data_IF_457448144277
#
_entry.id   IF_457448144277
#
_cell.length_a   1.000
_cell.length_b   1.000
_cell.length_c   1.000
_cell.angle_alpha   90.00
_cell.angle_beta   90.00
_cell.angle_gamma   90.00
#
_symmetry.space_group_name_H-M   'P 1'
#
loop_
_entity.id
_entity.type
_entity.pdbx_description
1 polymer ?
#
# COMPACT_ATOMS: atom_id res chain seq x y z
N UNK A 1 -30.51 4.50 27.80
CA UNK A 1 -32.24 5.03 28.22
C UNK A 1 -32.89 5.27 27.10
N UNK A 2 -32.68 5.88 25.94
CA UNK A 2 -34.10 6.39 24.93
C UNK A 2 -34.25 4.56 24.43
N UNK A 3 -32.91 3.95 23.83
CA UNK A 3 -32.85 2.64 23.05
C UNK A 3 -34.14 1.80 24.10
N UNK A 4 -34.10 1.69 25.52
CA UNK A 4 -34.76 0.95 26.59
C UNK A 4 -36.23 1.29 26.32
N UNK A 5 -36.24 2.16 26.31
CA UNK A 5 -37.73 3.04 26.12
C UNK A 5 -38.28 2.46 25.30
N UNK A 6 -37.29 2.65 23.85
CA UNK A 6 -37.94 2.13 22.91
C UNK A 6 -38.21 0.67 22.38
N UNK A 7 -37.77 0.08 23.83
CA UNK A 7 -37.92 -1.84 23.51
C UNK A 7 -39.11 -1.66 24.94
N UNK A 8 -39.87 -1.05 24.94
CA UNK A 8 -40.83 -0.87 26.00
C UNK A 8 -40.15 -1.67 27.68
N UNK A 9 -39.05 -1.05 28.10
CA UNK A 9 -38.31 -1.75 29.51
C UNK A 9 -38.35 0.00 29.85
N UNK A 10 -39.06 -0.46 30.69
CA UNK A 10 -39.24 0.85 32.35
C UNK A 10 -38.62 0.01 33.01
N UNK A 11 -37.08 0.74 33.77
CA UNK A 11 -36.36 0.36 34.35
C UNK A 11 -36.87 0.80 35.66
N UNK A 12 -36.23 0.44 36.80
CA UNK A 12 -36.65 0.54 37.83
C UNK A 12 -35.54 1.87 38.42
N UNK A 13 -36.44 2.46 39.69
CA UNK A 13 -35.45 3.54 39.95
C UNK A 13 -34.10 2.91 40.40
N UNK A 14 -34.21 2.03 41.14
CA UNK A 14 -33.38 1.10 42.10
C UNK A 14 -32.62 0.25 41.01
N UNK A 15 -32.87 -0.07 39.77
CA UNK A 15 -31.68 -0.61 38.69
C UNK A 15 -30.98 0.80 38.06
N UNK A 16 -31.53 1.34 38.01
CA UNK A 16 -30.61 2.87 37.39
C UNK A 16 -29.71 3.10 38.54
N UNK A 17 -29.51 2.96 39.54
CA UNK A 17 -28.73 3.56 40.45
C UNK A 17 -27.33 2.76 40.29
N UNK A 18 -27.90 0.96 39.94
CA UNK A 18 -26.83 -0.13 39.79
C UNK A 18 -25.80 0.35 38.09
N UNK A 19 -27.02 0.93 36.77
CA UNK A 19 -25.85 1.27 35.83
C UNK A 19 -24.85 2.36 36.38
N UNK A 20 -23.76 1.95 35.86
CA UNK A 20 -22.56 2.41 36.39
C UNK A 20 -22.17 3.78 35.62
N UNK A 21 -22.30 4.73 36.16
CA UNK A 21 -22.12 6.24 35.36
C UNK A 21 -21.09 6.15 34.57
N UNK A 22 -21.35 7.21 33.43
CA UNK A 22 -19.99 7.10 32.33
C UNK A 22 -18.16 7.02 32.84
N UNK A 23 -18.33 7.98 33.78
CA UNK A 23 -16.78 7.78 34.72
C UNK A 23 -16.42 6.61 35.32
N UNK A 24 -17.49 6.01 35.61
CA UNK A 24 -17.28 4.35 36.31
C UNK A 24 -17.33 3.40 35.38
N UNK A 25 -17.22 3.78 33.97
CA UNK A 25 -17.56 3.08 33.01
C UNK A 25 -15.89 3.44 32.38
N UNK A 26 -15.47 4.57 32.20
CA UNK A 26 -14.22 5.29 31.77
C UNK A 26 -13.37 4.94 32.24
N UNK A 27 -13.29 4.74 33.82
CA UNK A 27 -12.42 4.10 34.91
C UNK A 27 -11.90 2.49 34.70
N UNK A 28 -13.10 1.56 34.44
CA UNK A 28 -13.27 0.15 34.07
C UNK A 28 -13.57 -0.52 32.83
N UNK A 29 -13.17 0.47 31.98
CA UNK A 29 -13.26 -0.38 30.74
C UNK A 29 -12.53 -1.14 30.02
N UNK A 30 -11.00 -0.92 30.75
CA UNK A 30 -10.24 -2.21 30.83
C UNK A 30 -10.62 -3.21 30.89
N UNK A 31 -11.02 -3.83 32.37
CA UNK A 31 -11.29 -5.14 32.51
C UNK A 31 -13.09 -5.09 32.04
N UNK A 32 -13.80 -4.45 31.69
CA UNK A 32 -15.21 -4.98 31.17
C UNK A 32 -14.53 -5.43 30.18
N UNK A 33 -14.30 -4.68 28.51
CA UNK A 33 -13.94 -4.55 27.60
C UNK A 33 -13.11 -6.09 27.46
N UNK A 34 -12.29 -6.90 28.26
CA UNK A 34 -11.83 -8.06 27.70
C UNK A 34 -12.38 -9.25 27.28
N UNK A 35 -14.38 -9.02 28.31
CA UNK A 35 -15.20 -10.59 27.29
C UNK A 35 -15.69 -10.20 26.34
N UNK A 36 -15.67 -8.45 25.42
CA UNK A 36 -15.84 -8.27 24.09
C UNK A 36 -15.23 -8.72 23.28
N UNK A 37 -15.95 -9.26 21.79
CA UNK A 37 -15.25 -9.22 20.84
C UNK A 37 -14.32 -8.19 20.34
N UNK A 38 -12.96 -8.40 19.70
CA UNK A 38 -11.95 -7.17 19.57
C UNK A 38 -12.90 -5.79 19.17
N UNK A 39 -13.06 -6.19 17.65
CA UNK A 39 -14.01 -5.03 17.01
C UNK A 39 -14.91 -4.81 17.52
N UNK A 40 -15.99 -4.69 18.39
CA UNK A 40 -16.57 -4.27 19.83
C UNK A 40 -16.17 -3.56 20.66
N UNK A 41 -14.84 -3.82 21.26
CA UNK A 41 -13.52 -3.58 21.95
C UNK A 41 -13.21 -1.31 21.14
N UNK A 42 -12.65 -2.20 20.20
CA UNK A 42 -12.16 -1.35 19.33
C UNK A 42 -12.79 0.18 19.07
N UNK A 43 -14.84 0.04 19.16
CA UNK A 43 -15.62 0.78 18.98
C UNK A 43 -16.00 1.96 20.09
N UNK A 44 -15.90 0.72 20.84
CA UNK A 44 -16.06 1.24 22.70
C UNK A 44 -15.29 2.54 22.99
N UNK A 45 -13.96 1.97 22.70
CA UNK A 45 -12.99 2.79 22.73
C UNK A 45 -12.39 3.94 22.18
N UNK A 46 -13.01 4.29 21.21
CA UNK A 46 -13.16 4.65 19.93
C UNK A 46 -14.19 5.70 20.09
N UNK A 47 -15.37 5.29 20.80
CA UNK A 47 -16.45 6.33 21.17
C UNK A 47 -15.59 7.08 22.18
N UNK A 48 -15.50 6.21 23.33
CA UNK A 48 -15.17 7.26 24.47
C UNK A 48 -14.17 8.34 24.31
N UNK A 49 -13.67 7.75 23.46
CA UNK A 49 -12.75 8.89 23.34
C UNK A 49 -12.92 9.67 22.22
N UNK A 50 -13.69 9.58 21.26
CA UNK A 50 -14.74 10.61 20.61
C UNK A 50 -15.31 11.50 22.02
N UNK A 51 -16.04 10.97 22.90
CA UNK A 51 -16.94 11.73 23.88
C UNK A 51 -16.09 12.65 24.63
N UNK A 52 -15.14 12.15 25.16
CA UNK A 52 -14.07 12.75 26.09
C UNK A 52 -13.57 14.25 25.16
N UNK A 53 -13.12 13.94 24.37
CA UNK A 53 -12.39 14.79 23.30
C UNK A 53 -13.23 15.57 22.18
N UNK A 54 -14.39 15.44 22.20
CA UNK A 54 -15.51 16.52 22.30
C UNK A 54 -15.88 17.22 22.90
N UNK A 55 -15.99 16.78 24.07
CA UNK A 55 -16.53 17.79 25.16
C UNK A 55 -15.34 18.61 25.25
N UNK A 56 -13.96 18.12 25.13
CA UNK A 56 -13.49 19.07 25.78
C UNK A 56 -13.08 20.24 24.43
N UNK A 57 -13.24 20.34 23.40
CA UNK A 57 -13.34 21.13 21.48
C UNK A 57 -13.99 21.84 22.47
N UNK A 58 -15.34 20.95 22.54
CA UNK A 58 -16.56 22.51 22.56
C UNK A 58 -16.58 23.25 23.92
N UNK A 59 -15.94 22.88 24.95
CA UNK A 59 -15.61 23.72 26.26
C UNK A 59 -14.55 24.82 26.04
N UNK A 60 -13.57 24.64 24.86
CA UNK A 60 -12.69 25.58 24.70
C UNK A 60 -13.15 26.66 24.11
N UNK A 61 -13.94 26.20 22.72
CA UNK A 61 -14.64 27.30 22.06
C UNK A 61 -15.81 28.45 22.75
N UNK A 62 -15.72 28.31 24.20
CA UNK A 62 -16.06 29.19 24.85
C UNK A 62 -15.82 29.97 26.00
N UNK A 63 -14.56 29.87 26.55
CA UNK A 63 -13.59 30.28 27.35
C UNK A 63 -12.38 30.42 27.01
N UNK A 64 -12.07 31.83 26.91
CA UNK A 64 -10.31 31.91 26.85
C UNK A 64 -9.45 31.56 28.45
N UNK A 65 -8.56 30.81 28.11
CA UNK A 65 -7.58 30.68 29.21
C UNK A 65 -7.69 30.48 30.63
N UNK A 66 -7.40 29.04 30.87
CA UNK A 66 -6.77 28.84 32.42
C UNK A 66 -5.84 27.47 31.97
N UNK A 67 -4.65 28.34 32.54
CA UNK A 67 -3.46 26.88 33.08
C UNK A 67 -4.00 26.08 34.17
N UNK A 68 -5.04 25.30 34.31
CA UNK A 68 -5.03 23.89 34.97
C UNK A 68 -4.77 22.62 34.12
N UNK A 69 -4.32 21.49 34.47
CA UNK A 69 -4.73 20.16 34.10
C UNK A 69 -6.34 20.33 33.43
N UNK A 70 -6.19 19.78 32.30
CA UNK A 70 -7.53 20.19 31.84
C UNK A 70 -8.38 18.58 32.22
N UNK A 71 -9.63 18.94 33.18
CA UNK A 71 -10.52 17.02 33.50
C UNK A 71 -10.64 16.55 32.45
N UNK A 72 -10.48 16.97 31.15
CA UNK A 72 -10.72 15.66 30.32
C UNK A 72 -9.45 15.31 29.37
N UNK A 73 -7.95 15.44 29.86
CA UNK A 73 -6.79 15.38 30.10
C UNK A 73 -7.11 13.78 31.22
N UNK A 74 -6.72 14.14 32.42
CA UNK A 74 -7.23 12.69 33.06
C UNK A 74 -8.29 12.04 32.78
N UNK A 75 -9.57 12.45 32.49
CA UNK A 75 -10.36 11.01 31.65
C UNK A 75 -9.82 10.65 30.15
N UNK A 76 -8.99 11.24 29.63
CA UNK A 76 -8.50 11.04 27.98
C UNK A 76 -7.06 9.75 28.69
N UNK A 77 -6.06 10.54 29.90
CA UNK A 77 -5.18 9.37 30.39
C UNK A 77 -5.86 8.51 30.89
N UNK A 78 -6.80 8.12 31.38
CA UNK A 78 -7.30 6.91 32.27
C UNK A 78 -7.83 5.85 31.24
N UNK A 79 -8.37 6.64 30.50
CA UNK A 79 -8.98 5.53 29.09
C UNK A 79 -7.23 4.76 28.14
N UNK A 80 -5.98 6.00 28.19
CA UNK A 80 -4.91 5.60 27.28
C UNK A 80 -3.78 4.85 28.00
N UNK A 81 -3.39 5.54 29.03
CA UNK A 81 -2.30 4.53 29.82
C UNK A 81 -2.40 3.31 30.60
N UNK A 82 -3.31 2.53 30.67
CA UNK A 82 -3.24 1.24 30.71
C UNK A 82 -2.99 0.52 29.61
N UNK A 83 -3.49 0.76 28.25
CA UNK A 83 -3.31 -0.17 26.98
C UNK A 83 -1.40 0.53 26.77
N UNK A 84 -1.49 1.53 27.10
CA UNK A 84 0.13 1.76 26.95
C UNK A 84 0.98 1.27 27.58
N UNK A 85 1.06 1.20 29.18
CA UNK A 85 1.41 0.72 30.43
C UNK A 85 1.15 -1.33 29.89
N UNK A 86 0.58 -1.97 29.71
CA UNK A 86 0.21 -2.88 28.83
C UNK A 86 1.47 -3.40 27.80
N UNK A 87 1.38 -2.68 27.25
CA UNK A 87 2.64 -3.01 25.81
C UNK A 87 3.60 -2.21 26.36
N UNK A 88 4.10 -1.71 27.27
CA UNK A 88 5.55 -1.66 28.07
C UNK A 88 6.26 -2.45 28.39
N UNK A 89 5.04 -2.70 29.42
CA UNK A 89 5.24 -4.52 29.92
C UNK A 89 5.27 -5.30 29.35
N UNK A 90 4.68 -5.79 28.50
CA UNK A 90 5.11 -6.67 27.15
C UNK A 90 6.36 -6.88 26.55
N UNK A 91 6.80 -5.46 26.42
CA UNK A 91 8.02 -5.16 25.64
C UNK A 91 9.28 -5.84 27.09
N UNK A 92 8.92 -4.84 28.32
CA UNK A 92 9.65 -5.68 29.11
C UNK A 92 9.89 -6.92 29.60
N UNK A 93 8.46 -7.84 29.95
CA UNK A 93 8.56 -9.32 29.57
C UNK A 93 9.35 -9.84 28.64
N UNK A 94 9.38 -9.67 27.41
CA UNK A 94 9.63 -10.41 26.53
C UNK A 94 11.10 -9.89 26.29
N UNK A 95 12.03 -8.54 26.99
CA UNK A 95 13.33 -8.79 27.19
C UNK A 95 13.82 -9.62 27.89
N UNK A 96 12.95 -9.67 28.74
CA UNK A 96 13.16 -10.38 29.94
C UNK A 96 13.54 -12.12 29.90
N UNK A 97 12.56 -12.73 28.69
CA UNK A 97 12.42 -13.93 28.37
C UNK A 97 11.69 -14.50 26.96
N UNK A 98 12.63 -14.40 26.33
CA UNK A 98 12.34 -14.01 24.57
C UNK A 98 11.61 -15.57 24.14
N UNK A 99 11.60 -16.65 25.47
CA UNK A 99 10.41 -17.80 24.78
C UNK A 99 9.27 -17.46 25.16
N UNK A 100 9.25 -16.49 25.44
CA UNK A 100 7.27 -15.54 25.80
C UNK A 100 6.91 -15.30 24.24
N UNK A 101 7.56 -15.24 23.09
CA UNK A 101 7.11 -14.52 22.18
C UNK A 101 6.46 -15.42 21.59
N UNK A 102 6.12 -16.46 21.63
CA UNK A 102 5.24 -17.69 21.40
C UNK A 102 3.95 -17.89 22.07
N UNK A 103 3.89 -17.43 23.22
CA UNK A 103 2.75 -17.75 24.59
C UNK A 103 1.57 -16.78 23.34
N UNK A 104 0.27 -18.03 23.50
CA UNK A 104 -0.53 -17.73 23.25
C UNK A 104 -1.23 -16.27 23.90
N UNK A 105 -1.03 -16.08 25.21
CA UNK A 105 -1.58 -14.71 26.07
C UNK A 105 -0.79 -13.66 25.57
N UNK A 106 0.27 -13.95 25.13
CA UNK A 106 1.53 -12.42 25.24
C UNK A 106 1.29 -12.32 23.44
N UNK A 107 0.76 -13.27 22.78
CA UNK A 107 0.48 -12.61 21.48
C UNK A 107 -1.35 -11.88 21.39
N UNK A 108 -2.01 -12.70 22.13
CA UNK A 108 -3.41 -12.25 22.16
C UNK A 108 -3.49 -10.90 23.10
N UNK A 109 -2.56 -10.50 23.66
CA UNK A 109 -2.64 -9.40 24.53
C UNK A 109 -2.22 -8.10 23.72
N UNK A 110 -0.76 -8.54 23.51
CA UNK A 110 -0.24 -7.72 22.09
C UNK A 110 -1.14 -7.25 20.97
N UNK A 111 -1.83 -8.26 20.32
CA UNK A 111 -2.38 -7.53 19.24
C UNK A 111 -3.59 -7.00 19.51
N UNK A 112 -4.34 -7.19 20.56
CA UNK A 112 -5.51 -6.43 21.61
C UNK A 112 -4.84 -5.06 21.43
N UNK A 113 -3.97 -4.58 22.24
CA UNK A 113 -3.45 -3.25 22.38
C UNK A 113 -3.28 -2.79 21.28
N UNK A 114 -1.98 -3.24 20.40
CA UNK A 114 -2.06 -3.02 19.16
C UNK A 114 -3.12 -2.24 18.13
N UNK A 115 -4.00 -3.39 18.75
CA UNK A 115 -5.75 -2.90 17.72
C UNK A 115 -6.17 -1.59 18.26
N UNK A 116 -6.32 -1.78 19.99
CA UNK A 116 -6.87 -0.46 20.25
C UNK A 116 -6.18 0.51 20.28
N UNK A 117 -4.90 0.94 20.07
CA UNK A 117 -4.22 2.01 19.72
C UNK A 117 -4.20 2.53 18.29
N UNK A 118 -4.66 1.33 17.50
CA UNK A 118 -4.91 2.03 16.24
C UNK A 118 -6.02 2.19 15.95
N UNK A 119 -6.95 1.74 16.68
CA UNK A 119 -8.64 2.64 16.53
C UNK A 119 -8.26 3.88 16.91
N UNK A 120 -7.81 4.32 18.19
CA UNK A 120 -7.65 4.99 18.88
C UNK A 120 -7.17 6.66 17.87
N UNK A 121 -5.53 5.91 17.43
CA UNK A 121 -5.23 6.80 16.22
C UNK A 121 -6.00 7.08 15.09
N UNK A 122 -6.64 6.40 14.74
CA UNK A 122 -7.62 6.41 13.75
C UNK A 122 -8.55 7.76 13.78
N UNK A 123 -9.47 7.62 15.25
CA UNK A 123 -9.96 8.50 15.54
C UNK A 123 -9.80 10.14 16.12
N UNK A 124 -8.68 10.05 15.91
CA UNK A 124 -7.82 11.78 16.21
C UNK A 124 -7.23 11.75 14.69
N UNK A 125 -7.51 11.24 13.57
CA UNK A 125 -6.92 11.37 11.93
C UNK A 125 -7.33 13.11 12.04
N UNK A 126 -8.79 13.20 11.78
CA UNK A 126 -10.01 14.24 11.63
C UNK A 126 -9.59 15.16 12.58
N UNK A 127 -9.18 15.02 13.85
CA UNK A 127 -9.66 15.97 15.09
C UNK A 127 -8.75 16.97 14.87
N UNK A 128 -8.68 17.90 15.61
CA UNK A 128 -7.92 19.25 15.95
C UNK A 128 -6.50 19.18 16.54
N UNK A 129 -5.69 19.93 16.20
CA UNK A 129 -4.12 19.83 16.68
C UNK A 129 -3.85 19.27 18.74
N UNK A 130 -4.89 20.18 18.91
CA UNK A 130 -4.78 19.59 20.68
C UNK A 130 -5.13 18.32 20.86
N UNK A 131 -6.33 17.67 20.18
CA UNK A 131 -6.41 16.08 20.34
C UNK A 131 -5.47 15.52 19.53
N UNK A 132 -4.47 15.62 18.60
CA UNK A 132 -3.05 15.27 18.02
C UNK A 132 -1.79 14.79 18.99
N UNK A 133 -2.06 16.30 20.10
CA UNK A 133 -1.24 16.77 21.14
C UNK A 133 -1.08 15.98 22.16
N UNK A 134 -2.38 15.72 22.47
CA UNK A 134 -2.99 15.02 23.97
C UNK A 134 -2.73 12.95 23.58
N UNK A 135 -2.83 13.10 22.27
CA UNK A 135 -3.16 11.30 22.34
C UNK A 135 -1.54 11.23 22.07
N UNK A 136 -0.82 11.87 21.33
CA UNK A 136 1.04 11.73 20.95
C UNK A 136 1.66 11.78 22.31
N UNK A 137 0.93 12.75 23.33
CA UNK A 137 1.87 12.60 24.41
C UNK A 137 1.63 11.36 25.31
N UNK A 138 0.73 10.38 25.42
CA UNK A 138 0.67 9.65 26.19
C UNK A 138 0.93 8.40 25.40
N UNK A 139 1.06 8.40 24.30
CA UNK A 139 1.97 7.19 23.33
C UNK A 139 3.69 7.33 23.04
N UNK A 140 4.10 8.65 22.94
CA UNK A 140 5.59 8.66 22.51
C UNK A 140 6.10 8.06 23.25
N UNK A 141 5.97 7.96 24.33
CA UNK A 141 6.95 6.93 25.28
C UNK A 141 7.29 5.76 25.35
N UNK A 142 5.79 4.81 24.81
CA UNK A 142 5.98 3.53 24.67
C UNK A 142 6.50 3.52 22.86
N UNK A 143 7.27 4.30 21.82
CA UNK A 143 7.64 4.40 21.29
C UNK A 143 8.98 3.06 20.90
N UNK A 144 10.12 3.50 21.62
CA UNK A 144 11.15 2.13 21.94
C UNK A 144 10.92 0.93 22.32
N UNK A 145 9.77 0.85 22.95
CA UNK A 145 9.06 -1.00 23.44
C UNK A 145 8.58 -1.43 22.34
N UNK A 146 7.59 -0.70 21.41
CA UNK A 146 7.41 -0.91 19.92
C UNK A 146 8.05 -1.79 19.11
N UNK A 147 9.68 -0.44 19.16
CA UNK A 147 10.35 -0.71 18.32
C UNK A 147 11.28 -2.20 18.54
N UNK A 148 11.57 -2.19 19.94
CA UNK A 148 11.91 -3.66 20.26
C UNK A 148 11.07 -4.77 20.55
N UNK A 149 10.17 -4.59 20.48
CA UNK A 149 8.70 -5.73 19.88
C UNK A 149 8.93 -6.45 18.72
N UNK A 150 8.94 -5.10 17.96
CA UNK A 150 9.09 -5.75 16.45
C UNK A 150 10.50 -6.03 16.16
N UNK A 151 11.40 -5.66 16.78
CA UNK A 151 13.05 -6.08 16.12
C UNK A 151 12.51 -7.95 16.70
N UNK A 152 12.79 -7.74 17.63
CA UNK A 152 12.62 -9.17 18.81
C UNK A 152 11.92 -10.04 17.80
N UNK A 153 10.22 -10.04 17.79
CA UNK A 153 9.81 -10.71 16.97
C UNK A 153 9.89 -11.22 15.66
N UNK A 154 10.52 -10.51 14.94
CA UNK A 154 11.40 -10.87 14.03
C UNK A 154 12.29 -11.21 13.82
N UNK A 155 13.16 -11.25 15.02
CA UNK A 155 14.80 -12.17 15.27
C UNK A 155 14.00 -13.64 15.75
N UNK A 156 13.00 -13.25 16.41
CA UNK A 156 12.71 -14.94 17.22
C UNK A 156 12.30 -15.41 15.46
N UNK A 157 11.04 -14.94 14.92
CA UNK A 157 10.82 -15.73 13.59
C UNK A 157 12.08 -16.19 12.93
N UNK A 158 12.88 -15.68 12.57
CA UNK A 158 14.09 -15.91 11.78
C UNK A 158 14.79 -17.21 12.32
N UNK A 159 14.82 -16.68 13.66
CA UNK A 159 15.60 -18.13 14.68
C UNK A 159 15.01 -19.42 14.75
N UNK A 160 13.36 -19.38 14.21
CA UNK A 160 12.65 -20.54 14.30
C UNK A 160 12.27 -20.76 12.65
N UNK A 161 12.14 -19.99 11.79
CA UNK A 161 12.06 -20.29 10.31
C UNK A 161 13.09 -21.47 9.85
N UNK A 162 14.29 -21.45 10.25
CA UNK A 162 15.50 -22.29 9.94
C UNK A 162 15.28 -23.99 10.85
N UNK A 163 14.12 -24.00 11.43
CA UNK A 163 13.80 -24.75 12.39
C UNK A 163 12.58 -25.85 11.52
N UNK A 164 12.84 -27.00 10.71
CA UNK A 164 11.55 -27.50 10.21
C UNK A 164 10.51 -28.28 10.20
N UNK A 165 10.19 -27.81 11.54
CA UNK A 165 9.22 -28.28 12.14
C UNK A 165 7.45 -28.25 11.89
N UNK A 166 6.52 -29.18 12.18
CA UNK A 166 5.19 -28.17 11.85
C UNK A 166 3.97 -27.68 12.93
N UNK A 167 4.89 -28.20 14.20
CA UNK A 167 4.13 -27.31 15.05
C UNK A 167 4.67 -25.82 15.40
N UNK A 168 5.88 -25.61 14.66
CA UNK A 168 6.62 -24.39 14.71
C UNK A 168 6.00 -23.39 13.41
N UNK A 169 5.25 -23.86 12.62
CA UNK A 169 4.89 -23.11 11.43
C UNK A 169 3.38 -22.05 12.12
N UNK A 170 2.24 -22.93 13.38
CA UNK A 170 0.97 -22.56 13.64
C UNK A 170 1.57 -21.52 14.60
N UNK A 171 2.73 -21.40 15.52
CA UNK A 171 3.30 -20.28 16.11
C UNK A 171 4.19 -19.34 15.63
N UNK A 172 4.48 -19.47 14.47
CA UNK A 172 5.20 -18.48 13.67
C UNK A 172 4.05 -17.50 13.15
N UNK A 173 2.79 -18.42 12.51
CA UNK A 173 1.80 -17.62 11.68
C UNK A 173 1.00 -16.54 13.02
N UNK A 174 0.79 -16.98 14.28
CA UNK A 174 0.44 -16.15 15.76
C UNK A 174 1.31 -14.74 15.71
N UNK A 175 2.88 -15.28 15.67
CA UNK A 175 3.86 -14.12 16.14
C UNK A 175 3.90 -13.25 15.16
N UNK A 176 3.97 -13.72 13.14
CA UNK A 176 3.40 -12.78 12.24
C UNK A 176 1.75 -12.17 12.77
N UNK A 177 1.41 -12.48 13.24
CA UNK A 177 -0.33 -11.08 13.54
C UNK A 177 0.40 -10.31 14.52
N UNK A 178 1.06 -10.57 15.26
CA UNK A 178 1.73 -9.45 15.83
C UNK A 178 2.34 -8.40 15.36
N UNK A 179 3.53 -9.09 14.72
CA UNK A 179 4.45 -8.28 13.90
C UNK A 179 3.59 -7.22 12.40
N UNK A 180 2.47 -7.81 12.29
CA UNK A 180 1.55 -7.32 11.02
C UNK A 180 0.69 -6.09 12.38
N UNK A 181 0.03 -6.46 13.01
CA UNK A 181 -0.76 -5.39 13.65
C UNK A 181 0.52 -3.73 14.56
N UNK A 182 1.66 -4.27 14.80
CA UNK A 182 2.28 -3.60 15.12
C UNK A 182 2.56 -2.45 13.48
N UNK A 183 2.98 -2.76 12.65
CA UNK A 183 3.57 -2.31 11.07
C UNK A 183 2.15 -1.52 11.40
N UNK A 184 0.58 -1.71 11.23
CA UNK A 184 -0.39 -1.22 11.00
C UNK A 184 -0.81 -0.43 12.06
N UNK A 185 -0.35 -0.22 13.26
CA UNK A 185 -0.07 0.95 13.98
C UNK A 185 0.79 1.97 13.69
N UNK A 186 1.85 1.16 13.88
CA UNK A 186 2.68 2.37 13.60
C UNK A 186 2.00 3.23 11.82
N UNK A 187 2.14 2.45 11.06
CA UNK A 187 1.29 3.29 9.57
C UNK A 187 -0.04 4.25 10.30
N UNK A 188 -0.43 4.02 10.54
CA UNK A 188 -2.03 4.53 11.30
C UNK A 188 -1.33 5.63 12.36
N UNK A 189 -0.14 5.99 12.79
CA UNK A 189 0.24 6.60 13.74
C UNK A 189 0.77 7.53 13.20
N UNK A 190 1.68 7.40 11.87
CA UNK A 190 2.44 8.34 11.31
C UNK A 190 1.06 9.11 10.35
N UNK A 191 0.32 8.33 9.78
CA UNK A 191 -1.20 9.00 9.26
C UNK A 191 -1.64 9.86 10.13
N UNK A 192 -2.02 9.59 11.42
CA UNK A 192 -2.75 10.78 12.25
C UNK A 192 -1.67 11.74 12.83
N UNK A 193 -0.74 11.46 13.31
CA UNK A 193 0.03 12.45 14.43
C UNK A 193 1.44 12.66 13.90
N UNK A 194 1.20 12.61 12.82
CA UNK A 194 3.15 12.74 11.54
C UNK A 194 3.43 13.91 12.45
N UNK A 195 2.39 14.87 11.73
CA UNK A 195 3.25 16.31 11.98
C UNK A 195 3.20 16.57 13.31
N UNK A 196 3.05 16.22 14.42
CA UNK A 196 3.18 16.35 16.09
C UNK A 196 4.84 15.51 16.53
N UNK A 197 5.11 14.74 15.39
CA UNK A 197 6.46 13.97 15.77
C UNK A 197 7.55 15.09 15.38
N UNK A 198 8.57 14.59 16.31
CA UNK A 198 10.02 15.20 16.08
C UNK A 198 10.80 14.10 14.57
N UNK A 199 11.31 14.99 13.69
CA UNK A 199 11.84 14.65 13.03
C UNK A 199 13.06 13.75 12.93
N UNK A 200 13.73 13.32 13.77
CA UNK A 200 14.32 12.60 14.72
C UNK A 200 14.17 10.82 14.67
N UNK A 201 12.43 11.35 15.76
CA UNK A 201 12.26 9.62 16.11
C UNK A 201 11.13 9.05 14.47
N UNK A 202 10.86 10.26 13.82
CA UNK A 202 10.71 10.01 12.60
C UNK A 202 11.29 8.65 11.71
N UNK A 203 12.76 9.66 11.40
CA UNK A 203 13.87 9.21 10.58
C UNK A 203 14.23 7.90 11.77
N UNK A 204 14.13 7.84 13.31
CA UNK A 204 14.32 6.10 13.68
C UNK A 204 13.58 5.22 13.38
N UNK A 205 12.27 5.86 13.33
CA UNK A 205 11.18 4.78 13.25
C UNK A 205 11.43 4.07 11.27
N UNK A 206 11.90 5.26 11.03
CA UNK A 206 11.82 4.31 9.42
C UNK A 206 13.38 3.83 9.17
N UNK A 207 14.33 3.99 9.90
CA UNK A 207 15.33 3.29 9.82
C UNK A 207 15.68 2.17 10.52
N UNK A 208 14.58 1.45 11.50
CA UNK A 208 14.56 0.35 12.05
C UNK A 208 13.63 -0.55 11.21
N UNK A 209 12.76 0.39 10.42
CA UNK A 209 11.84 -0.45 9.42
C UNK A 209 12.10 -0.74 8.29
N UNK A 210 13.12 -0.49 7.81
CA UNK A 210 13.79 -0.56 6.50
C UNK A 210 14.69 -1.49 6.93
N UNK A 211 15.73 -1.29 8.22
CA UNK A 211 16.63 -2.74 8.29
C UNK A 211 16.05 -4.00 8.79
N UNK A 212 15.08 -3.73 9.60
CA UNK A 212 14.07 -5.10 10.16
C UNK A 212 13.82 -5.50 8.34
N UNK A 213 13.19 -5.07 7.32
CA UNK A 213 12.55 -5.71 6.43
C UNK A 213 13.87 -5.48 5.00
N UNK A 214 15.13 -5.02 4.82
CA UNK A 214 16.12 -5.34 3.97
C UNK A 214 16.96 -6.35 4.26
N UNK A 215 16.58 -7.43 5.15
CA UNK A 215 17.10 -8.85 5.42
C UNK A 215 16.28 -9.60 4.86
N UNK A 216 16.95 -10.24 3.65
CA UNK A 216 16.35 -10.98 2.37
C UNK A 216 15.57 -12.39 2.75
N UNK A 217 15.47 -12.40 4.09
CA UNK A 217 14.89 -13.67 4.81
C UNK A 217 13.06 -13.48 4.77
N UNK A 218 12.76 -12.54 4.86
CA UNK A 218 10.80 -12.44 4.73
C UNK A 218 10.56 -13.60 3.43
N UNK A 219 11.23 -13.72 2.47
CA UNK A 219 11.03 -15.19 1.61
C UNK A 219 10.76 -16.36 2.35
N UNK A 220 11.06 -16.61 3.53
CA UNK A 220 11.02 -17.49 4.55
C UNK A 220 9.71 -17.48 4.96
N UNK A 221 8.86 -16.41 5.04
CA UNK A 221 7.36 -16.69 5.61
C UNK A 221 6.34 -16.88 4.57
N UNK A 222 6.25 -18.36 4.76
CA UNK A 222 5.38 -18.51 3.78
C UNK A 222 3.52 -18.54 4.15
N UNK A 223 3.02 -18.26 3.65
CA UNK A 223 1.54 -18.33 4.17
C UNK A 223 0.81 -16.48 4.04
N UNK A 224 -0.78 -17.08 4.06
CA UNK A 224 -1.17 -15.78 4.43
C UNK A 224 -0.89 -14.53 5.64
N UNK A 225 0.03 -14.85 6.34
CA UNK A 225 0.33 -13.86 7.47
C UNK A 225 1.20 -13.51 7.64
N UNK A 226 2.37 -13.84 6.79
CA UNK A 226 3.58 -13.11 6.23
C UNK A 226 3.33 -12.04 5.10
N UNK A 227 2.32 -12.47 3.97
CA UNK A 227 1.95 -11.97 3.47
C UNK A 227 1.18 -10.56 3.69
N UNK A 228 0.41 -10.49 5.23
CA UNK A 228 -0.67 -9.31 5.34
C UNK A 228 0.77 -8.35 6.38
N UNK A 229 1.84 -8.96 6.83
CA UNK A 229 3.12 -8.17 7.15
C UNK A 229 3.84 -7.12 6.03
N UNK A 230 4.09 -7.91 4.80
CA UNK A 230 4.17 -7.32 3.44
C UNK A 230 3.32 -6.34 3.01
N UNK A 231 1.65 -6.62 2.86
CA UNK A 231 0.86 -5.90 2.71
C UNK A 231 0.87 -4.03 3.52
N UNK A 232 0.95 -4.47 5.13
CA UNK A 232 1.22 -3.37 6.10
C UNK A 232 2.26 -2.71 6.09
N UNK A 233 3.54 -3.74 5.48
CA UNK A 233 4.37 -2.52 5.65
C UNK A 233 4.75 -1.68 4.21
N UNK A 234 4.10 -1.97 2.76
CA UNK A 234 4.24 -1.32 1.60
C UNK A 234 3.14 -0.54 2.08
N UNK A 235 1.97 -0.34 2.65
CA UNK A 235 1.01 0.94 3.13
C UNK A 235 1.27 1.40 3.85
N UNK A 236 2.69 1.10 4.82
CA UNK A 236 3.59 2.28 5.78
C UNK A 236 4.38 2.76 4.71
N UNK A 237 5.04 2.42 4.12
CA UNK A 237 5.74 3.07 3.15
C UNK A 237 5.70 3.71 2.11
N UNK A 238 4.07 3.40 1.83
CA UNK A 238 3.14 4.74 1.03
C UNK A 238 2.80 5.60 1.75
N UNK A 239 2.02 5.40 2.61
CA UNK A 239 2.09 6.72 3.55
C UNK A 239 2.93 7.89 4.10
N UNK A 240 4.15 7.35 3.95
CA UNK A 240 5.44 8.19 4.35
C UNK A 240 6.17 8.93 2.81
N UNK A 241 6.05 7.83 1.84
CA UNK A 241 6.00 8.68 0.37
C UNK A 241 5.08 9.58 0.37
N UNK A 242 3.97 9.24 0.04
CA UNK A 242 2.39 10.22 0.28
C UNK A 242 2.89 11.72 0.52
N UNK A 243 3.83 11.99 1.98
CA UNK A 243 4.28 13.24 2.76
C UNK A 243 5.10 13.67 2.07
N UNK A 244 6.01 14.63 1.39
CA UNK A 244 7.06 15.49 1.42
C UNK A 244 7.66 16.03 2.28
N UNK A 245 8.40 15.31 2.70
CA UNK A 245 9.45 15.96 3.89
C UNK A 245 10.67 15.66 3.67
N UNK A 246 11.65 16.62 4.33
CA UNK A 246 13.52 16.72 3.63
C UNK A 246 13.83 15.18 4.04
N UNK A 247 13.23 14.68 5.52
CA UNK A 247 13.77 13.48 6.07
C UNK A 247 13.18 11.93 5.44
N UNK A 248 12.50 12.45 4.69
CA UNK A 248 11.66 11.29 3.68
C UNK A 248 12.76 11.34 1.95
N UNK A 249 12.68 12.42 2.06
CA UNK A 249 13.74 12.48 0.79
C UNK A 249 15.31 12.07 1.17
N UNK A 250 15.92 12.10 2.39
CA UNK A 250 16.53 11.18 2.51
C UNK A 250 16.63 9.85 2.48
N UNK A 251 15.22 9.06 3.07
CA UNK A 251 15.34 7.67 2.87
C UNK A 251 14.66 7.34 1.58
N UNK A 252 14.55 7.86 0.54
CA UNK A 252 14.04 7.68 -0.64
C UNK A 252 14.59 6.57 -1.39
N UNK A 253 15.52 7.24 -1.01
CA UNK A 253 17.14 5.80 -1.98
C UNK A 253 16.79 4.44 -1.22
N UNK A 254 16.90 4.74 0.24
CA UNK A 254 16.82 3.20 1.15
C UNK A 254 15.00 2.29 0.81
N UNK A 255 14.29 3.37 0.21
CA UNK A 255 13.10 2.66 -0.10
C UNK A 255 13.44 1.98 -1.24
N UNK A 256 13.67 2.52 -2.05
CA UNK A 256 13.92 1.91 -3.53
C UNK A 256 14.89 0.90 -3.62
N UNK A 257 15.48 0.93 -2.84
CA UNK A 257 17.02 -0.48 -2.94
C UNK A 257 15.71 -1.51 -2.00
N UNK A 258 15.15 -1.33 -1.03
CA UNK A 258 14.17 -2.23 -0.47
C UNK A 258 13.37 -2.75 -1.78
N UNK A 259 12.44 -1.31 -2.28
CA UNK A 259 11.27 -1.74 -2.96
C UNK A 259 11.87 -3.11 -4.52
N UNK A 260 13.12 -2.35 -5.21
CA UNK A 260 13.42 -3.09 -5.98
C UNK A 260 14.96 -3.70 -6.21
N UNK A 261 15.48 -4.25 -4.78
CA UNK A 261 15.69 -4.98 -4.80
C UNK A 261 15.63 -6.32 -3.67
N UNK A 262 15.80 -6.57 -2.71
CA UNK A 262 14.68 -7.54 -1.96
C UNK A 262 13.44 -8.05 -1.86
N UNK A 263 12.53 -6.63 -2.23
CA UNK A 263 11.07 -6.94 -2.42
C UNK A 263 10.54 -7.11 -3.76
N UNK A 264 11.52 -6.93 -4.91
CA UNK A 264 11.57 -6.98 -6.04
C UNK A 264 11.86 -8.53 -6.80
N UNK A 265 12.65 -9.29 -5.84
CA UNK A 265 12.80 -10.60 -5.80
C UNK A 265 11.59 -11.36 -5.79
N UNK A 266 11.27 -10.78 -3.82
CA UNK A 266 9.76 -11.38 -3.52
C UNK A 266 9.01 -11.49 -4.12
N UNK A 267 8.36 -10.07 -5.18
CA UNK A 267 7.64 -9.73 -5.54
C UNK A 267 7.55 -9.98 -7.32
N UNK A 268 8.70 -9.73 -7.52
CA UNK A 268 9.06 -10.27 -8.92
C UNK A 268 9.38 -11.99 -8.99
N UNK A 269 10.16 -12.67 -8.60
CA UNK A 269 10.76 -13.67 -8.51
C UNK A 269 10.18 -14.70 -7.84
N UNK A 270 9.40 -13.98 -6.99
CA UNK A 270 8.92 -15.54 -5.66
C UNK A 270 7.30 -16.01 -5.67
N UNK A 271 6.40 -14.37 -6.45
CA UNK A 271 5.15 -14.72 -6.86
C UNK A 271 4.96 -16.09 -7.59
N UNK A 272 5.82 -16.88 -8.27
CA UNK A 272 5.29 -17.94 -9.03
C UNK A 272 5.40 -18.97 -8.08
N UNK A 273 6.31 -19.11 -7.11
CA UNK A 273 6.62 -20.08 -5.92
C UNK A 273 5.76 -19.45 -4.76
N UNK A 274 5.46 -18.70 -3.95
CA UNK A 274 4.49 -18.39 -2.45
C UNK A 274 3.11 -18.55 -2.44
N UNK A 275 2.59 -18.34 -3.40
CA UNK A 275 1.18 -17.91 -3.35
C UNK A 275 0.38 -18.42 -3.97
N UNK A 276 -0.55 -19.74 -3.70
CA UNK A 276 -1.21 -20.88 -3.82
C UNK A 276 -2.59 -19.96 -4.30
N UNK A 277 -3.02 -18.59 -4.03
CA UNK A 277 -4.36 -17.95 -3.70
C UNK A 277 -4.49 -16.58 -4.32
N UNK A 278 -5.19 -16.89 -5.82
CA UNK A 278 -5.25 -15.42 -6.45
C UNK A 278 -5.56 -13.91 -5.64
N UNK A 279 -6.51 -14.37 -4.80
CA UNK A 279 -7.03 -12.95 -4.27
C UNK A 279 -6.14 -12.40 -3.47
N UNK A 280 -5.12 -13.53 -2.46
CA UNK A 280 -4.12 -12.46 -1.69
C UNK A 280 -2.71 -11.93 -2.99
N UNK A 281 -2.51 -12.01 -4.40
CA UNK A 281 -1.85 -11.59 -4.96
C UNK A 281 -2.18 -10.21 -5.54
N UNK A 282 -3.98 -10.23 -5.85
CA UNK A 282 -4.06 -8.47 -6.36
C UNK A 282 -3.86 -7.76 -5.28
N UNK A 283 -4.27 -8.19 -3.93
CA UNK A 283 -4.32 -7.06 -2.81
C UNK A 283 -2.62 -6.76 -2.52
N UNK A 284 -1.66 -8.05 -2.82
CA UNK A 284 -0.15 -6.84 -2.62
C UNK A 284 -0.16 -6.02 -4.09
N UNK A 285 -0.24 -6.34 -5.39
CA UNK A 285 -0.23 -5.45 -6.77
C UNK A 285 -1.12 -4.01 -5.94
N UNK A 286 -2.01 -4.16 -5.61
CA UNK A 286 -2.58 -3.01 -5.47
C UNK A 286 -1.86 -1.85 -4.17
N UNK A 287 -1.21 -2.65 -3.17
CA UNK A 287 -0.37 -1.87 -2.65
C UNK A 287 0.58 -1.83 -3.11
N UNK A 288 1.37 -2.37 -3.78
CA UNK A 288 2.12 -2.25 -4.78
C UNK A 288 2.38 -1.11 -5.47
N UNK A 289 1.17 -0.85 -6.56
CA UNK A 289 1.06 -0.32 -7.60
C UNK A 289 0.79 1.14 -6.95
N UNK A 290 0.22 1.32 -6.31
CA UNK A 290 -0.23 2.44 -5.03
C UNK A 290 0.54 3.07 -4.25
N UNK A 291 1.63 2.21 -4.14
CA UNK A 291 3.25 3.01 -3.41
C UNK A 291 4.21 3.92 -4.58
N UNK A 292 4.21 2.96 -5.77
CA UNK A 292 4.36 3.65 -7.11
C UNK A 292 3.83 4.71 -7.99
N UNK A 293 2.43 4.68 -7.23
CA UNK A 293 1.66 6.20 -7.44
C UNK A 293 2.07 7.35 -7.09
N UNK A 294 2.55 6.66 -5.68
CA UNK A 294 2.99 8.07 -5.05
C UNK A 294 4.83 8.43 -5.21
N UNK A 295 5.19 6.98 -5.66
CA UNK A 295 6.75 7.66 -5.85
C UNK A 295 6.37 8.68 -7.08
N UNK A 296 5.85 8.39 -8.13
CA UNK A 296 5.74 8.87 -9.70
C UNK A 296 5.26 10.29 -9.41
N UNK A 297 3.99 9.93 -8.77
CA UNK A 297 3.47 11.16 -8.62
C UNK A 297 3.83 12.60 -8.05
N UNK A 298 4.45 12.07 -6.60
CA UNK A 298 5.10 13.28 -5.55
C UNK A 298 6.41 13.59 -6.39
N UNK A 299 7.31 12.35 -6.31
CA UNK A 299 9.05 12.45 -6.28
C UNK A 299 9.37 12.17 -7.64
N UNK A 300 8.40 12.52 -8.97
CA UNK A 300 9.51 12.74 -10.18
C UNK A 300 10.27 13.17 -10.18
N UNK A 301 10.85 14.01 -9.49
CA UNK A 301 12.27 15.63 -9.87
C UNK A 301 13.47 14.49 -9.13
N UNK A 302 12.94 12.77 -7.87
CA UNK A 302 13.51 11.89 -8.01
C UNK A 302 14.39 11.60 -8.94
N UNK A 303 13.49 11.22 -9.89
CA UNK A 303 14.05 9.97 -11.28
C UNK A 303 14.32 11.30 -12.36
N UNK A 304 13.67 12.62 -12.66
CA UNK A 304 14.06 13.31 -13.84
C UNK A 304 14.08 14.91 -13.28
N UNK A 305 15.13 14.98 -13.96
CA UNK A 305 15.39 16.26 -13.68
C UNK A 305 15.56 17.49 -15.12
N UNK A 306 15.79 18.67 -14.93
CA UNK A 306 16.12 19.21 -16.36
C UNK A 306 17.54 19.51 -16.35
N UNK A 307 17.97 18.80 -17.15
CA UNK A 307 19.89 18.37 -17.34
C UNK A 307 20.34 19.44 -18.30
N UNK A 308 19.40 20.64 -19.17
CA UNK A 308 20.13 21.46 -20.00
C UNK A 308 18.81 22.48 -20.91
N UNK A 309 19.66 22.99 -21.61
CA UNK A 309 18.73 22.70 -23.07
C UNK A 309 18.78 22.18 -24.38
N UNK A 310 18.19 21.81 -25.11
CA UNK A 310 18.40 21.08 -26.60
C UNK A 310 18.99 22.37 -27.10
N UNK A 311 20.01 21.93 -28.55
CA UNK A 311 19.85 22.83 -29.53
C UNK A 311 19.00 24.00 -30.01
N UNK A 312 17.82 23.46 -30.08
CA UNK A 312 16.21 24.18 -30.52
C UNK A 312 15.69 25.44 -29.14
N UNK A 313 16.84 25.08 -27.97
CA UNK A 313 16.01 26.06 -26.82
C UNK A 313 15.13 25.52 -26.18
N UNK A 314 14.83 24.43 -26.41
CA UNK A 314 14.25 23.58 -25.28
C UNK A 314 14.56 23.09 -23.98
N UNK A 315 13.70 22.90 -23.06
CA UNK A 315 14.41 22.56 -21.76
C UNK A 315 14.51 20.82 -21.81
N UNK A 316 15.97 20.54 -21.66
CA UNK A 316 16.40 18.41 -22.11
C UNK A 316 15.74 18.61 -20.74
N UNK A 317 15.41 16.76 -20.59
CA UNK A 317 15.32 16.52 -19.60
C UNK A 317 15.93 14.98 -19.70
N UNK A 318 16.62 14.88 -18.67
CA UNK A 318 18.03 14.06 -18.27
C UNK A 318 17.32 12.91 -16.87
N UNK A 319 17.68 11.97 -16.94
CA UNK A 319 17.96 11.18 -15.41
C UNK A 319 18.73 12.09 -14.44
N UNK A 320 18.26 12.14 -13.25
CA UNK A 320 18.68 12.67 -12.14
C UNK A 320 20.09 12.01 -11.80
N UNK A 321 20.40 10.41 -11.93
CA UNK A 321 21.13 9.97 -11.81
C UNK A 321 21.75 8.42 -12.46
N UNK A 322 22.18 7.66 -12.51
CA UNK A 322 22.45 6.35 -13.35
C UNK A 322 21.90 5.34 -12.09
N UNK A 323 21.65 5.43 -11.12
CA UNK A 323 20.87 4.91 -9.59
C UNK A 323 19.56 5.05 -10.37
N UNK A 324 19.07 6.79 -10.50
CA UNK A 324 17.70 6.65 -10.78
C UNK A 324 16.99 6.22 -11.84
N UNK A 325 17.97 6.46 -13.05
CA UNK A 325 17.49 5.81 -14.18
C UNK A 325 17.21 4.37 -14.13
N UNK A 326 18.13 3.20 -12.96
CA UNK A 326 17.86 1.91 -13.12
C UNK A 326 16.22 1.75 -12.13
N UNK A 327 16.41 2.40 -11.18
CA UNK A 327 15.47 2.91 -10.35
C UNK A 327 13.16 2.80 -11.36
N UNK A 328 13.84 3.99 -12.25
CA UNK A 328 12.77 4.16 -13.16
C UNK A 328 12.53 2.79 -13.95
N UNK A 329 13.44 2.48 -14.46
CA UNK A 329 13.76 1.21 -15.80
C UNK A 329 12.84 0.48 -15.04
N UNK A 330 13.24 -0.16 -13.41
CA UNK A 330 12.60 -1.08 -12.80
C UNK A 330 11.20 -0.91 -12.55
N UNK A 331 10.98 0.12 -12.38
CA UNK A 331 9.28 0.42 -11.93
C UNK A 331 8.79 0.35 -13.06
N UNK A 332 8.77 0.60 -14.58
CA UNK A 332 8.12 0.03 -15.64
C UNK A 332 7.91 -0.89 -15.77
N UNK A 333 9.71 -1.71 -15.79
CA UNK A 333 9.24 -3.16 -16.09
C UNK A 333 8.32 -3.84 -15.53
N UNK A 334 8.33 -3.60 -13.92
CA UNK A 334 7.50 -3.61 -12.77
C UNK A 334 6.40 -3.66 -13.14
N UNK A 335 5.58 -2.44 -13.83
CA UNK A 335 4.39 -2.18 -14.11
C UNK A 335 3.85 -2.79 -15.51
N UNK A 336 5.09 -2.88 -16.30
CA UNK A 336 4.62 -4.11 -17.27
C UNK A 336 4.79 -5.02 -17.37
N UNK A 337 5.26 -6.12 -16.60
CA UNK A 337 5.14 -7.64 -16.38
C UNK A 337 3.77 -7.70 -15.37
N UNK A 338 3.33 -6.41 -14.65
CA UNK A 338 1.37 -6.65 -13.45
C UNK A 338 0.85 -6.67 -14.59
N UNK A 339 1.09 -6.35 -16.11
CA UNK A 339 0.04 -6.04 -17.08
C UNK A 339 0.09 -7.29 -17.93
N UNK A 340 1.02 -7.75 -17.94
CA UNK A 340 1.35 -9.12 -18.86
C UNK A 340 1.14 -10.45 -18.78
N UNK A 341 0.65 -10.81 -16.95
CA UNK A 341 0.98 -11.61 -16.29
C UNK A 341 -0.01 -12.52 -17.37
N UNK A 342 0.16 -13.79 -17.44
CA UNK A 342 -0.64 -14.71 -18.03
C UNK A 342 -1.30 -15.88 -17.41
N UNK A 343 -2.75 -16.16 -17.41
CA UNK A 343 -3.37 -17.44 -16.48
C UNK A 343 -3.57 -16.94 -14.91
N UNK A 344 -3.45 -16.00 -14.44
CA UNK A 344 -4.09 -15.01 -13.63
C UNK A 344 -5.21 -14.59 -13.86
N UNK A 345 -6.16 -14.71 -12.62
CA UNK A 345 -7.08 -13.59 -12.50
C UNK A 345 -6.52 -12.53 -12.39
N UNK A 346 -6.23 -11.52 -13.01
CA UNK A 346 -5.71 -9.90 -12.95
C UNK A 346 -6.61 -9.75 -12.63
N UNK A 347 -7.15 -9.17 -11.80
CA UNK A 347 -7.75 -8.33 -10.92
C UNK A 347 -8.41 -7.04 -11.95
N UNK A 348 -9.64 -7.09 -12.69
CA UNK A 348 -9.33 -5.82 -13.78
C UNK A 348 -9.37 -3.95 -13.13
N UNK A 349 -9.67 -4.19 -11.81
CA UNK A 349 -8.93 -3.21 -10.66
C UNK A 349 -7.55 -2.85 -10.89
N UNK A 350 -6.70 -4.02 -10.83
CA UNK A 350 -5.31 -3.73 -10.57
C UNK A 350 -5.39 -3.23 -12.22
N UNK A 351 -5.77 -3.82 -13.39
CA UNK A 351 -4.86 -3.25 -14.38
C UNK A 351 -5.50 -1.36 -14.76
N UNK A 352 -6.80 -1.17 -14.14
CA UNK A 352 -7.16 -0.36 -14.22
C UNK A 352 -6.56 1.15 -13.30
N UNK A 353 -6.37 0.44 -12.47
CA UNK A 353 -5.15 1.54 -11.85
C UNK A 353 -3.74 1.14 -12.02
N UNK A 354 -3.22 0.59 -12.95
CA UNK A 354 -2.05 1.13 -13.76
C UNK A 354 -2.10 1.86 -14.81
N UNK A 355 -3.38 1.46 -15.56
CA UNK A 355 -3.58 2.11 -16.72
C UNK A 355 -3.71 3.56 -16.33
N UNK A 356 -4.59 3.81 -15.26
CA UNK A 356 -4.69 5.02 -14.93
C UNK A 356 -3.88 6.12 -14.45
N UNK A 357 -3.12 5.11 -13.15
CA UNK A 357 -1.61 5.75 -13.25
C UNK A 357 -0.78 6.20 -14.54
N UNK A 358 -0.74 5.56 -14.96
CA UNK A 358 0.49 5.76 -16.57
C UNK A 358 -0.18 6.92 -17.23
N UNK A 359 -1.65 7.33 -17.65
CA UNK A 359 -2.27 8.43 -17.71
C UNK A 359 -2.64 9.32 -16.95
N UNK A 360 -2.11 9.46 -16.03
CA UNK A 360 -1.68 10.36 -14.92
C UNK A 360 -0.38 11.25 -14.91
N UNK A 361 0.46 10.25 -15.17
CA UNK A 361 1.58 10.87 -14.89
C UNK A 361 2.09 11.43 -16.01
N UNK A 362 1.66 10.73 -17.01
CA UNK A 362 1.91 11.34 -18.93
C UNK A 362 0.90 12.79 -18.93
N UNK A 363 0.12 12.82 -18.46
CA UNK A 363 -0.68 14.22 -18.28
C UNK A 363 0.14 15.34 -17.30
N UNK A 364 0.51 14.71 -16.58
CA UNK A 364 1.25 15.70 -15.33
C UNK A 364 2.66 16.45 -15.49
N UNK A 365 3.74 14.99 -16.17
CA UNK A 365 4.67 14.94 -16.44
C UNK A 365 5.19 15.01 -17.95
N UNK A 366 4.48 14.61 -18.78
CA UNK A 366 4.71 14.65 -20.22
C UNK A 366 5.89 13.14 -20.74
N UNK A 367 5.66 12.11 -19.89
CA UNK A 367 6.46 10.91 -19.27
C UNK A 367 6.49 10.27 -21.12
N UNK A 368 5.72 10.12 -22.18
CA UNK A 368 5.96 9.32 -23.23
C UNK A 368 6.93 10.11 -24.03
N UNK A 369 6.39 12.01 -24.18
CA UNK A 369 7.60 12.91 -24.29
C UNK A 369 8.51 12.95 -23.78
N UNK A 370 9.32 12.09 -22.99
CA UNK A 370 10.66 11.84 -22.58
C UNK A 370 11.38 10.98 -23.09
N UNK A 371 12.56 11.40 -23.43
CA UNK A 371 13.62 10.72 -24.64
C UNK A 371 13.71 9.76 -23.80
N UNK A 372 14.28 9.29 -22.81
CA UNK A 372 14.32 8.48 -21.79
C UNK A 372 13.65 7.27 -22.26
N UNK A 373 12.33 7.36 -21.69
CA UNK A 373 11.17 6.74 -22.15
C UNK A 373 11.23 5.70 -23.47
N UNK A 374 11.40 6.93 -24.52
CA UNK A 374 11.20 6.28 -25.94
C UNK A 374 12.19 5.69 -26.50
N UNK A 375 13.50 5.55 -25.88
CA UNK A 375 14.28 4.98 -26.30
C UNK A 375 14.46 3.42 -25.83
N UNK A 376 13.89 3.43 -24.45
CA UNK A 376 14.43 2.14 -23.58
C UNK A 376 13.05 1.66 -23.29
N UNK A 377 11.58 1.99 -23.01
CA UNK A 377 11.07 1.46 -22.53
C UNK A 377 9.50 1.71 -23.14
N UNK A 378 9.72 1.99 -24.44
CA UNK A 378 8.80 2.52 -25.51
C UNK A 378 8.01 0.84 -26.22
N UNK A 379 9.12 0.42 -26.98
CA UNK A 379 8.47 -1.07 -27.74
C UNK A 379 7.96 -1.97 -26.49
N UNK A 380 8.82 -2.15 -25.41
CA UNK A 380 8.09 -3.37 -24.58
C UNK A 380 6.59 -3.00 -24.01
N UNK A 381 6.52 -1.39 -23.72
CA UNK A 381 5.20 -1.03 -23.59
C UNK A 381 3.81 -1.25 -24.95
N UNK A 382 4.48 -0.70 -25.74
CA UNK A 382 3.51 -1.15 -27.14
C UNK A 382 2.85 -2.71 -27.24
N UNK A 383 4.44 -3.75 -27.37
CA UNK A 383 3.67 -4.85 -26.68
C UNK A 383 2.99 -5.19 -26.15
N UNK A 384 3.50 -4.45 -24.40
CA UNK A 384 2.64 -5.18 -23.43
C UNK A 384 0.65 -5.01 -23.33
N UNK A 385 0.77 -3.79 -24.37
CA UNK A 385 -0.57 -3.39 -24.28
C UNK A 385 -1.56 -3.85 -25.25
N UNK A 386 -0.75 -4.14 -26.58
CA UNK A 386 -1.29 -5.21 -27.50
C UNK A 386 -1.03 -6.36 -27.07
N UNK A 387 -0.49 -7.19 -26.35
CA UNK A 387 -0.86 -8.39 -25.68
C UNK A 387 -1.74 -8.36 -24.55
N UNK A 388 -2.05 -7.12 -24.10
CA UNK A 388 -3.48 -7.06 -23.36
C UNK A 388 -4.84 -7.39 -24.31
N UNK A 389 -4.94 -6.32 -25.36
CA UNK A 389 -5.77 -6.17 -26.27
C UNK A 389 -5.93 -7.55 -26.91
N UNK A 390 -5.09 -8.53 -27.28
CA UNK A 390 -5.32 -9.55 -28.16
C UNK A 390 -5.64 -10.73 -27.60
N UNK A 391 -5.59 -10.68 -25.95
CA UNK A 391 -5.64 -12.00 -24.84
C UNK A 391 -7.33 -11.53 -24.97
N UNK A 392 -8.32 -10.40 -24.99
CA UNK A 392 -9.46 -9.99 -24.91
C UNK A 392 -9.81 -10.68 -23.61
N UNK A 393 -8.95 -10.75 -22.34
CA UNK A 393 -9.46 -10.75 -21.33
C UNK A 393 -10.22 -9.83 -20.65
N UNK A 394 -9.62 -8.66 -20.70
CA UNK A 394 -9.85 -6.71 -20.69
C UNK A 394 -11.04 -6.70 -21.13
N UNK A 395 -11.78 -7.24 -22.13
CA UNK A 395 -12.58 -6.48 -22.79
C UNK A 395 -13.51 -5.02 -21.91
N UNK A 396 -13.65 -4.82 -21.15
CA UNK A 396 -13.91 -3.65 -19.89
C UNK A 396 -13.15 -2.84 -19.83
N UNK A 397 -11.57 -2.86 -20.48
CA UNK A 397 -10.79 -1.89 -20.13
C UNK A 397 -9.96 -1.50 -21.40
N UNK A 398 -11.02 -1.84 -22.78
CA UNK A 398 -10.43 -2.12 -24.18
C UNK A 398 -10.43 -0.51 -24.43
N UNK A 399 -11.06 0.63 -24.14
CA UNK A 399 -11.29 1.79 -25.26
C UNK A 399 -9.81 2.49 -24.09
N UNK A 400 -9.58 2.43 -22.84
CA UNK A 400 -8.90 2.82 -21.78
C UNK A 400 -7.41 2.50 -22.78
N UNK A 401 -7.10 1.17 -22.84
CA UNK A 401 -6.20 0.42 -23.60
C UNK A 401 -5.68 1.11 -24.51
N UNK A 402 -6.91 1.07 -25.65
CA UNK A 402 -6.57 1.63 -27.24
C UNK A 402 -5.92 3.27 -26.66
N UNK A 403 -7.01 4.02 -25.57
CA UNK A 403 -6.42 5.49 -25.55
C UNK A 403 -4.83 5.77 -25.05
N UNK A 404 -4.56 4.76 -24.26
CA UNK A 404 -2.67 4.69 -24.00
C UNK A 404 -2.13 4.44 -25.26
N UNK A 405 -2.40 3.29 -25.48
CA UNK A 405 -1.67 2.76 -26.79
C UNK A 405 -1.52 3.86 -27.64
N UNK A 406 -2.48 4.86 -28.11
CA UNK A 406 -2.52 5.82 -29.48
C UNK A 406 -1.95 6.84 -28.98
N UNK A 407 -1.28 7.33 -27.67
CA UNK A 407 -0.47 8.33 -27.06
C UNK A 407 0.70 7.60 -26.96
N UNK A 408 1.25 6.72 -26.78
CA UNK A 408 2.40 6.27 -26.88
C UNK A 408 3.43 6.08 -28.32
N UNK A 409 2.15 5.35 -28.92
CA UNK A 409 2.09 5.26 -30.29
C UNK A 409 2.35 7.34 -31.06
N UNK A 410 1.57 8.06 -30.87
CA UNK A 410 1.38 9.52 -31.43
C UNK A 410 3.19 10.08 -31.16
N UNK A 411 3.92 9.41 -30.22
CA UNK A 411 4.91 9.99 -30.31
C UNK A 411 6.16 10.01 -31.39
N UNK A 412 5.80 8.34 -32.19
CA UNK A 412 6.33 8.85 -33.96
C UNK A 412 5.31 7.31 -34.16
N UNK A 413 4.42 7.65 -34.87
CA UNK A 413 3.67 6.74 -35.46
C UNK A 413 4.24 6.31 -36.58
N UNK A 414 5.43 6.58 -37.54
CA UNK A 414 6.04 6.29 -38.46
C UNK A 414 6.79 4.34 -37.75
N UNK A 415 7.17 5.08 -36.85
CA UNK A 415 7.67 3.78 -36.28
C UNK A 415 7.11 3.26 -35.51
N UNK A 416 6.15 3.61 -35.47
CA UNK A 416 4.49 2.70 -34.99
C UNK A 416 4.09 1.26 -36.06
N UNK A 417 3.70 1.92 -36.96
CA UNK A 417 3.20 1.22 -38.18
C UNK A 417 4.44 0.84 -39.12
N UNK A 418 5.09 1.37 -39.15
CA UNK A 418 6.72 0.59 -40.31
C UNK A 418 7.11 -0.65 -39.84
N UNK A 419 7.67 -0.66 -38.14
CA UNK A 419 8.79 -1.45 -37.30
C UNK A 419 7.88 -2.40 -36.55
N UNK A 420 7.22 -1.64 -35.66
CA UNK A 420 6.84 -2.04 -34.01
C UNK A 420 5.23 -3.20 -34.82
N UNK A 421 4.65 -3.28 -35.56
CA UNK A 421 3.58 -3.58 -36.37
C UNK A 421 3.80 -4.92 -37.04
N UNK A 422 4.61 -4.47 -38.04
CA UNK A 422 5.24 -5.82 -38.31
C UNK A 422 6.33 -6.93 -37.49
N UNK A 423 6.73 -6.35 -36.92
CA UNK A 423 7.42 -7.48 -35.51
C UNK A 423 6.33 -7.92 -35.03
N UNK A 424 5.39 -7.33 -34.39
CA UNK A 424 4.13 -7.71 -33.43
C UNK A 424 3.42 -8.89 -34.07
N UNK A 425 3.13 -8.76 -35.24
CA UNK A 425 2.07 -9.73 -36.26
C UNK A 425 3.27 -10.79 -36.45
N UNK A 426 3.95 -10.86 -36.26
CA UNK A 426 5.63 -11.90 -36.49
C UNK A 426 6.12 -12.59 -35.28
N UNK A 427 5.73 -11.93 -34.07
CA UNK A 427 5.57 -12.60 -32.81
C UNK A 427 4.47 -13.34 -32.45
N UNK A 428 2.70 -12.96 -33.04
CA UNK A 428 2.04 -13.56 -32.82
C UNK A 428 1.12 -14.47 -33.24
N UNK A 429 1.74 -14.35 -34.48
CA UNK A 429 1.04 -15.26 -35.70
C UNK A 429 2.14 -16.61 -35.66
N UNK A 430 1.95 -17.78 -36.12
CA UNK A 430 3.07 -18.54 -36.26
C UNK A 430 2.85 -18.64 -38.60
N UNK A 431 4.01 -19.24 -39.20
CA UNK A 431 3.82 -19.13 -40.30
C UNK A 431 2.54 -19.75 -41.41
N UNK A 432 2.13 -20.77 -40.53
CA UNK A 432 0.70 -20.92 -41.24
C UNK A 432 -0.04 -19.95 -41.06
N UNK A 433 -0.27 -19.42 -40.00
CA UNK A 433 -1.56 -18.50 -39.91
C UNK A 433 -0.92 -16.87 -40.78
N UNK A 434 0.16 -16.37 -40.87
CA UNK A 434 0.75 -15.23 -41.60
C UNK A 434 0.79 -15.47 -42.95
N UNK A 435 0.37 -16.98 -43.74
CA UNK A 435 0.37 -17.51 -44.69
C UNK A 435 -1.25 -17.76 -45.21
N UNK A 436 -2.03 -17.89 -43.91
CA UNK A 436 -3.74 -17.50 -44.31
C UNK A 436 -4.36 -16.02 -44.78
N UNK A 437 -3.85 -15.32 -43.26
CA UNK A 437 -3.82 -13.95 -43.48
C UNK A 437 -3.37 -13.25 -44.93
N UNK A 438 -2.26 -13.65 -45.81
CA UNK A 438 -1.81 -13.13 -47.02
C UNK A 438 -2.82 -13.85 -47.79
N UNK A 439 -3.50 -14.84 -47.87
CA UNK A 439 -4.50 -15.44 -48.64
C UNK A 439 -5.95 -14.67 -48.38
N UNK A 440 -6.08 -13.87 -47.54
CA UNK A 440 -7.12 -13.06 -47.64
C UNK A 440 -7.47 -11.75 -48.42
N UNK A 441 -6.49 -11.63 -49.42
CA UNK A 441 -7.18 -10.82 -50.51
C UNK A 441 -6.84 -9.39 -49.89
N UNK A 442 -5.87 -8.96 -48.61
CA UNK A 442 -4.88 -7.60 -48.33
C UNK A 442 -6.25 -7.36 -47.95
N UNK A 443 -7.16 -7.65 -47.74
CA UNK A 443 -8.35 -6.81 -46.37
C UNK A 443 -7.55 -6.59 -44.75
N UNK A 444 -6.95 -8.22 -44.66
CA UNK A 444 -7.27 -8.65 -43.19
C UNK A 444 -5.51 -7.86 -42.48
N UNK A 445 -5.34 -7.31 -41.75
CA UNK A 445 -4.37 -6.65 -40.79
C UNK A 445 -3.93 -4.81 -41.18
N UNK A 446 -4.77 -4.36 -42.13
CA UNK A 446 -4.49 -3.62 -42.91
C UNK A 446 -4.69 -2.04 -41.90
N UNK A 447 -3.82 -1.31 -42.26
CA UNK A 447 -3.93 0.23 -41.07
C UNK A 447 -3.46 1.13 -41.99
N UNK A 448 -4.42 2.37 -42.16
CA UNK A 448 -4.53 3.47 -43.36
C UNK A 448 -3.22 4.64 -43.01
N UNK A 449 -3.11 4.26 -41.44
CA UNK A 449 -1.90 5.12 -41.44
C UNK A 449 -2.13 6.29 -40.89
N UNK A 450 -3.31 6.50 -40.66
CA UNK A 450 -4.23 7.60 -39.75
C UNK A 450 -3.66 8.04 -37.98
N UNK A 451 -3.24 9.32 -37.95
CA UNK A 451 -3.07 9.61 -36.46
C UNK A 451 -3.90 10.11 -35.54
N UNK A 452 -5.59 10.14 -35.97
CA UNK A 452 -6.42 10.74 -35.38
C UNK A 452 -7.03 9.17 -34.40
N UNK A 453 -7.65 9.54 -33.17
CA UNK A 453 -7.88 8.49 -31.75
C UNK A 453 -9.07 8.01 -32.39
N UNK A 454 -10.03 8.85 -32.95
CA UNK A 454 -11.22 7.80 -33.84
C UNK A 454 -11.00 6.38 -34.98
N UNK A 455 -9.86 7.03 -35.43
CA UNK A 455 -9.85 5.99 -36.89
C UNK A 455 -8.99 4.92 -36.03
N UNK A 456 -7.87 5.69 -35.54
CA UNK A 456 -6.74 4.52 -34.92
C UNK A 456 -7.77 3.37 -34.18
N UNK A 457 -8.56 4.22 -33.55
CA UNK A 457 -9.35 3.35 -32.27
C UNK A 457 -9.98 1.95 -32.85
N UNK A 458 -11.29 2.14 -34.21
CA UNK A 458 -11.68 1.46 -35.12
C UNK A 458 -10.38 0.30 -35.77
N UNK A 459 -9.50 0.82 -35.88
CA UNK A 459 -8.31 0.00 -36.96
C UNK A 459 -7.70 -0.91 -35.73
N UNK A 460 -7.51 -0.32 -34.44
CA UNK A 460 -7.11 -1.43 -33.62
C UNK A 460 -8.04 -2.40 -33.13
N UNK A 461 -9.41 -2.36 -33.35
CA UNK A 461 -10.81 -3.16 -32.74
C UNK A 461 -10.60 -4.40 -34.25
N UNK A 462 -10.42 -3.55 -35.12
CA UNK A 462 -10.72 -4.34 -36.50
C UNK A 462 -9.51 -5.45 -36.48
N UNK A 463 -8.11 -5.17 -36.00
CA UNK A 463 -6.99 -5.82 -36.34
C UNK A 463 -7.14 -6.91 -35.31
N UNK A 464 -7.63 -6.43 -33.82
CA UNK A 464 -7.89 -7.52 -33.27
C UNK A 464 -9.12 -8.39 -33.78
N UNK A 465 -9.72 -8.14 -34.33
CA UNK A 465 -11.02 -9.08 -34.92
C UNK A 465 -10.59 -9.74 -35.91
N UNK A 466 -9.66 -9.89 -36.84
CA UNK A 466 -9.23 -10.52 -37.46
C UNK A 466 -7.87 -11.24 -37.23
N UNK A 467 -7.18 -10.97 -35.84
CA UNK A 467 -6.33 -12.02 -35.24
C UNK A 467 -7.51 -13.34 -34.55
N UNK A 468 -7.98 -12.58 -34.19
CA UNK A 468 -9.29 -13.64 -33.64
C UNK A 468 -9.90 -14.77 -34.69
N UNK A 469 -10.06 -14.43 -36.05
CA UNK A 469 -10.73 -15.42 -36.62
C UNK A 469 -9.18 -15.71 -37.46
N UNK A 470 -8.43 -15.25 -37.74
CA UNK A 470 -7.33 -16.06 -38.10
C UNK A 470 -6.81 -17.11 -36.90
N UNK A 471 -6.70 -16.39 -35.65
CA UNK A 471 -6.53 -17.33 -34.71
C UNK A 471 -7.59 -18.89 -34.81
N UNK A 472 -8.46 -18.60 -35.04
CA UNK A 472 -9.43 -19.56 -35.13
C UNK A 472 -9.83 -20.51 -35.95
N UNK A 473 -9.53 -20.20 -37.27
CA UNK A 473 -9.39 -21.12 -38.64
C UNK A 473 -8.60 -22.10 -38.41
N UNK A 474 -7.26 -22.32 -37.31
CA UNK A 474 -6.80 -23.69 -37.17
C UNK A 474 -7.09 -23.83 -35.95
#
# INVERSE_FOLDING_TARGET
MQLLANLGFVLSYEDMLQIPSMTQLEAHIHQFSLHLPLAIQGDLYTSMSNSILNSAISLRGNNGVSNGSLPWENAYGSLLIPIRESIDQSAVALHQNEQRVLEHAMVAQLRRDCYLVRCLARSVETKPKVAKDAFFSVFQPSFPSLMALLTTYFTTIRKMASISAPQTKTQIKSALKVVNEIVRLYAQMLKSIRKEMQKETVSEIMHTFVETFNDSQLSGVQGNAGLMVICGFLQLLKIVVEEPTSVFSSFLQNILDLCFGPLKELVCGVFQTIFSHPESDSVILGYFVALVEQLLEKHYRFFIVYSGFTPDGARERGYASDQAHTYFLSIFQSLASVLNREGSNLAPRICKQVLGLLDRVDKAQGLFAFTGFQNELRMGFLSTLMNILTRGEMNLLQDEVIQLLHRVAAVDFASFYQVFLNGYIKEILTQPQLEAASKMEGECLQWSGQVDLPTFSQEVVAFLNDIKVIKAQN
#
